data_IF_936324354940
#
_entry.id   IF_936324354940
#
_cell.length_a   1.000
_cell.length_b   1.000
_cell.length_c   1.000
_cell.angle_alpha   90.00
_cell.angle_beta   90.00
_cell.angle_gamma   90.00
#
_symmetry.space_group_name_H-M   'P 1'
#
loop_
_entity.id
_entity.type
_entity.pdbx_description
1 polymer ?
#
# COMPACT_ATOMS: atom_id res chain seq x y z
N UNK A 1 15.76 -11.91 10.12
CA UNK A 1 15.38 -10.10 10.03
C UNK A 1 16.20 -9.29 8.86
N UNK A 2 16.02 -8.55 7.84
CA UNK A 2 17.12 -8.25 7.09
C UNK A 2 17.96 -7.05 7.48
N UNK A 3 17.71 -6.21 8.80
CA UNK A 3 18.08 -5.17 8.59
C UNK A 3 17.63 -3.73 8.81
N UNK A 4 16.76 -3.89 7.69
CA UNK A 4 15.72 -2.60 6.99
C UNK A 4 14.71 -2.56 7.76
N UNK A 5 14.54 -1.00 7.86
CA UNK A 5 13.52 -0.36 8.55
C UNK A 5 12.40 -0.72 7.95
N UNK A 6 11.23 -0.75 8.58
CA UNK A 6 9.76 -1.16 8.31
C UNK A 6 8.84 0.68 8.29
N UNK A 7 8.30 1.69 7.51
CA UNK A 7 8.05 2.66 7.47
C UNK A 7 6.97 3.57 6.78
N UNK A 8 5.59 3.92 7.02
CA UNK A 8 5.64 4.49 5.86
C UNK A 8 5.87 6.09 5.42
N UNK A 9 6.18 6.09 4.32
CA UNK A 9 6.10 7.55 3.83
C UNK A 9 5.19 8.24 3.39
N UNK A 10 5.78 9.75 3.79
CA UNK A 10 4.80 10.79 3.23
C UNK A 10 5.72 11.74 2.26
N UNK A 11 4.64 12.13 1.16
CA UNK A 11 5.02 13.19 0.00
C UNK A 11 4.40 14.00 0.54
N UNK A 12 5.05 15.15 1.20
CA UNK A 12 4.01 16.65 1.62
C UNK A 12 3.09 16.02 2.76
N UNK A 13 1.53 15.86 2.14
CA UNK A 13 0.26 15.55 3.07
C UNK A 13 -0.15 14.36 2.14
N UNK A 14 0.54 13.52 1.38
CA UNK A 14 0.17 12.41 0.97
C UNK A 14 1.13 10.93 1.08
N UNK A 15 0.26 10.15 1.21
CA UNK A 15 1.03 8.58 2.02
C UNK A 15 1.35 8.16 0.87
N UNK A 16 2.71 8.12 0.33
CA UNK A 16 2.93 7.07 -0.62
C UNK A 16 2.85 5.78 -0.21
N UNK A 17 2.99 5.05 0.39
CA UNK A 17 2.35 3.53 0.66
C UNK A 17 0.70 3.24 -0.02
N UNK A 18 0.02 4.12 0.33
CA UNK A 18 -0.95 4.47 0.02
C UNK A 18 -1.36 4.73 -1.36
N UNK A 19 -0.72 5.69 -2.05
CA UNK A 19 -0.91 6.02 -3.34
C UNK A 19 -0.45 4.51 -4.33
N UNK A 20 0.79 4.02 -3.62
CA UNK A 20 1.10 2.86 -4.49
C UNK A 20 0.07 2.00 -4.43
N UNK A 21 -0.57 1.68 -3.54
CA UNK A 21 -1.74 0.37 -3.72
C UNK A 21 -2.72 0.92 -4.29
N UNK A 22 -3.37 1.98 -4.29
CA UNK A 22 -4.21 2.86 -5.07
C UNK A 22 -4.16 3.24 -6.18
N UNK A 23 -3.16 3.50 -6.94
CA UNK A 23 -2.51 3.08 -8.41
C UNK A 23 -2.40 1.44 -8.79
N UNK A 24 -2.71 0.78 -7.77
CA UNK A 24 -2.33 -0.67 -8.50
C UNK A 24 -0.88 -1.10 -8.77
N UNK A 25 0.20 -0.53 -7.93
CA UNK A 25 1.63 -0.63 -8.23
C UNK A 25 2.29 -1.31 -7.57
N UNK A 26 1.49 -1.97 -6.48
CA UNK A 26 2.66 -2.57 -5.17
C UNK A 26 0.60 -3.10 -4.33
N UNK A 27 0.97 -4.81 -3.57
CA UNK A 27 0.77 -5.42 -3.20
C UNK A 27 1.20 -5.37 -1.81
N UNK A 28 -0.15 -4.95 -0.99
CA UNK A 28 -0.22 -4.54 0.67
C UNK A 28 0.36 -5.79 1.26
N UNK A 29 1.38 -5.97 2.12
CA UNK A 29 2.16 -6.56 3.25
C UNK A 29 2.43 -5.56 4.56
N UNK A 30 1.83 -6.54 5.82
CA UNK A 30 2.21 -6.09 7.01
C UNK A 30 2.61 -7.03 8.01
N UNK A 31 3.20 -6.07 9.27
CA UNK A 31 4.13 -7.07 9.74
C UNK A 31 4.07 -6.94 11.22
N UNK A 32 3.57 -7.28 12.03
CA UNK A 32 2.96 -6.72 13.55
C UNK A 32 4.44 -6.63 14.12
N UNK A 33 4.22 -5.46 14.94
CA UNK A 33 2.83 -4.38 15.31
C UNK A 33 2.87 -3.14 14.48
N UNK A 34 3.24 -3.04 13.11
CA UNK A 34 3.29 -1.96 12.29
C UNK A 34 1.83 -1.97 11.43
N UNK A 35 0.73 -2.06 11.95
CA UNK A 35 -0.56 -2.47 10.67
C UNK A 35 -1.43 -0.66 11.19
N UNK A 36 -0.77 0.40 11.57
CA UNK A 36 -1.88 1.58 12.04
C UNK A 36 -2.17 2.15 11.06
N UNK A 37 -2.07 1.86 9.34
CA UNK A 37 -2.67 2.49 8.46
C UNK A 37 -3.30 0.96 7.47
N UNK A 38 -3.06 -0.02 7.92
CA UNK A 38 -3.74 -1.20 7.55
C UNK A 38 -4.89 -1.43 6.78
N UNK A 39 -5.98 -0.71 7.24
CA UNK A 39 -6.99 -0.89 6.75
C UNK A 39 -7.27 0.40 5.15
N UNK A 40 -6.89 1.57 5.47
CA UNK A 40 -6.81 2.34 4.42
C UNK A 40 -5.59 1.90 3.83
N UNK A 41 -4.60 1.37 3.76
CA UNK A 41 -3.96 0.53 2.24
C UNK A 41 -4.59 -0.75 1.79
N UNK A 42 -5.38 -1.33 2.48
CA UNK A 42 -6.22 -2.77 2.01
C UNK A 42 -6.97 -1.85 1.40
N UNK A 43 -7.84 -0.63 1.90
CA UNK A 43 -8.91 -0.49 0.52
C UNK A 43 -8.29 0.25 -0.49
N UNK A 44 -7.46 0.95 -0.65
CA UNK A 44 -6.92 1.44 -1.71
C UNK A 44 -6.72 0.11 -2.42
N UNK A 45 -6.06 -0.64 -1.96
CA UNK A 45 -5.60 -1.98 -3.16
C UNK A 45 -6.81 -2.47 -3.99
N UNK A 46 -8.19 -2.93 -2.98
CA UNK A 46 -9.04 -3.38 -3.47
C UNK A 46 -9.81 -1.91 -4.40
N UNK A 47 -9.54 -1.34 -4.29
CA UNK A 47 -9.87 -0.48 -5.83
C UNK A 47 -9.30 -0.42 -6.86
N UNK A 48 -7.92 -0.31 -6.78
CA UNK A 48 -7.56 -0.58 -7.73
C UNK A 48 -7.96 -1.77 -8.47
N UNK A 49 -7.99 -3.02 -7.03
CA UNK A 49 -8.32 -4.34 -8.20
C UNK A 49 -9.43 -4.21 -9.19
N UNK A 50 -10.32 -3.99 -8.11
CA UNK A 50 -11.44 -3.55 -8.74
C UNK A 50 -12.06 -2.80 -10.38
N UNK A 51 -10.66 -2.33 -10.49
CA UNK A 51 -10.65 -1.08 -11.52
C UNK A 51 -9.63 -2.08 -13.02
N UNK A 52 -9.02 -3.55 -11.88
CA UNK A 52 -7.97 -3.70 -12.83
C UNK A 52 -6.72 -2.71 -13.31
N UNK A 53 -6.09 -2.02 -12.67
CA UNK A 53 -5.07 -1.62 -12.38
C UNK A 53 -4.01 -2.15 -12.41
N UNK A 54 -2.96 -1.60 -13.57
CA UNK A 54 -1.68 -1.92 -13.52
C UNK A 54 -1.62 -3.75 -13.46
N UNK A 55 -0.58 -4.07 -12.09
CA UNK A 55 -0.20 -5.25 -11.95
C UNK A 55 -1.77 -6.32 -11.73
N UNK A 56 -2.60 -5.43 -11.36
CA UNK A 56 -4.04 -5.96 -11.63
C UNK A 56 -4.63 -6.69 -13.23
N UNK A 57 -4.58 -5.87 -14.09
CA UNK A 57 -5.01 -6.35 -15.23
C UNK A 57 -4.56 -7.95 -15.42
N UNK A 58 -5.31 -8.58 -16.21
CA UNK A 58 -4.99 -9.63 -16.61
C UNK A 58 -4.14 -9.70 -17.94
#
# INVERSE_FOLDING_TARGET
KYGRTLAYVWLGDEMFNVKLAKEGLARAKFYPPNDKYRILIEQAQKEAQKKQLNIWER
#
